data_IF_221690231839
#
_entry.id   IF_221690231839
#
_cell.length_a   1.000
_cell.length_b   1.000
_cell.length_c   1.000
_cell.angle_alpha   90.00
_cell.angle_beta   90.00
_cell.angle_gamma   90.00
#
_symmetry.space_group_name_H-M   'P 1'
#
loop_
_entity.id
_entity.type
_entity.pdbx_description
1 polymer ?
#
# COMPACT_ATOMS: atom_id res chain seq x y z
N UNK A 1 -6.31 -8.55 -5.71
CA UNK A 1 -5.66 -7.90 -4.71
C UNK A 1 -4.28 -7.84 -5.03
N UNK A 2 -3.86 -6.10 -4.40
CA UNK A 2 -2.44 -5.80 -4.79
C UNK A 2 -1.43 -5.13 -2.96
N UNK A 3 0.06 -5.70 -3.18
CA UNK A 3 0.55 -5.11 -2.26
C UNK A 3 1.57 -4.47 -2.54
N UNK A 4 1.68 -3.02 -1.82
CA UNK A 4 2.65 -2.29 -2.23
C UNK A 4 4.09 -2.06 -0.71
N UNK A 5 4.96 -2.60 -0.87
CA UNK A 5 5.84 -2.71 -0.12
C UNK A 5 6.79 -1.41 -0.13
N UNK A 6 7.59 -0.48 1.07
CA UNK A 6 8.32 0.56 0.82
C UNK A 6 7.64 1.35 -0.16
N UNK A 7 6.14 1.46 0.28
CA UNK A 7 5.22 2.03 -0.63
C UNK A 7 5.43 3.60 -0.82
N UNK A 8 6.02 4.69 -0.51
CA UNK A 8 6.79 5.79 -0.04
C UNK A 8 5.44 6.56 -0.75
N UNK A 9 5.17 7.22 -1.67
CA UNK A 9 3.79 8.20 -1.98
C UNK A 9 2.74 7.53 -2.79
N UNK A 10 2.99 6.31 -2.60
CA UNK A 10 1.78 4.87 -2.75
C UNK A 10 1.42 4.61 -4.33
N UNK A 11 2.33 5.34 -5.30
CA UNK A 11 2.08 5.55 -6.47
C UNK A 11 1.59 4.52 -7.59
N UNK A 12 1.95 3.15 -7.26
CA UNK A 12 1.94 2.32 -7.95
C UNK A 12 0.74 0.82 -7.33
N UNK A 13 0.38 1.53 -6.34
CA UNK A 13 -0.70 0.37 -5.72
C UNK A 13 -1.89 1.62 -5.75
N UNK A 14 -1.69 2.78 -5.77
CA UNK A 14 -2.71 3.81 -5.80
C UNK A 14 -3.35 4.01 -7.23
N UNK A 15 -2.33 3.40 -8.27
CA UNK A 15 -2.79 3.45 -9.71
C UNK A 15 -3.48 1.88 -10.24
N UNK A 16 -3.31 0.55 -9.09
CA UNK A 16 -3.80 -0.24 -9.06
C UNK A 16 -5.14 -0.18 -8.90
N UNK A 17 -5.63 0.34 -7.63
CA UNK A 17 -6.43 0.82 -7.28
C UNK A 17 -7.65 1.33 -8.20
N UNK A 18 -6.84 2.68 -9.17
CA UNK A 18 -7.69 2.99 -10.18
C UNK A 18 -7.97 2.26 -11.09
N UNK A 19 -6.88 1.39 -11.42
CA UNK A 19 -7.49 0.30 -12.74
C UNK A 19 -8.34 -0.93 -12.65
N UNK A 20 -9.17 -1.03 -11.08
CA UNK A 20 -9.57 -1.86 -10.48
C UNK A 20 -9.32 -3.13 -9.77
N UNK A 21 -8.38 -2.90 -9.21
CA UNK A 21 -8.20 -3.78 -8.30
C UNK A 21 -8.50 -3.89 -7.08
N UNK A 22 -9.25 -5.20 -6.70
CA UNK A 22 -9.99 -5.08 -5.89
C UNK A 22 -9.98 -4.50 -4.41
N UNK A 23 -8.54 -4.53 -4.06
CA UNK A 23 -8.14 -4.12 -2.55
C UNK A 23 -6.62 -4.13 -2.81
N UNK A 24 -6.21 -2.50 -2.11
CA UNK A 24 -4.87 -2.29 -2.45
C UNK A 24 -4.27 -2.28 -1.16
N UNK A 25 -3.06 -3.18 -0.46
CA UNK A 25 -2.76 -2.65 0.88
C UNK A 25 -1.01 -1.74 0.67
N UNK A 26 -0.50 -0.55 1.23
CA UNK A 26 0.54 0.01 0.68
C UNK A 26 0.73 0.14 2.46
N UNK A 27 2.40 -0.60 2.47
CA UNK A 27 3.17 -0.45 3.47
C UNK A 27 4.29 0.23 3.50
N UNK A 28 4.51 1.38 4.36
CA UNK A 28 5.46 2.89 4.57
C UNK A 28 5.81 2.88 5.95
N UNK A 29 6.95 2.81 6.08
CA UNK A 29 7.42 3.33 7.70
C UNK A 29 7.37 4.77 7.95
N UNK A 30 7.96 5.35 7.18
CA UNK A 30 8.56 6.93 7.19
C UNK A 30 7.33 7.40 7.09
N UNK A 31 7.06 8.69 8.11
CA UNK A 31 6.42 9.35 8.35
C UNK A 31 5.36 10.60 7.63
N UNK A 32 6.16 10.73 7.29
CA UNK A 32 6.08 12.07 6.13
C UNK A 32 5.75 11.73 4.50
N UNK A 33 6.10 10.62 4.38
CA UNK A 33 5.83 9.31 2.98
C UNK A 33 4.23 8.87 3.37
N UNK A 34 4.33 7.98 4.88
CA UNK A 34 3.04 7.38 4.81
C UNK A 34 1.97 8.70 5.03
N UNK A 35 2.11 9.98 5.16
CA UNK A 35 1.40 10.89 5.45
C UNK A 35 0.82 11.27 3.69
N UNK A 36 1.80 11.17 3.14
CA UNK A 36 1.67 12.07 1.24
C UNK A 36 0.40 10.07 1.17
N UNK A 37 1.05 9.02 1.37
CA UNK A 37 0.45 8.09 0.61
C UNK A 37 -0.79 7.80 1.29
N UNK A 38 -1.38 8.22 2.70
CA UNK A 38 -2.68 8.41 2.87
C UNK A 38 -3.89 9.30 2.01
N UNK A 39 -2.78 10.69 2.25
CA UNK A 39 -3.85 11.72 0.75
C UNK A 39 -3.95 10.94 -0.20
N UNK A 40 -3.31 10.24 -1.16
CA UNK A 40 -3.24 9.43 -2.41
C UNK A 40 -4.55 8.50 -2.29
N UNK A 41 -3.91 7.87 -0.96
CA UNK A 41 -5.56 6.31 -0.86
C UNK A 41 -6.69 7.29 -0.75
N UNK A 42 -6.61 8.52 0.05
CA UNK A 42 -8.42 8.82 0.26
C UNK A 42 -8.81 9.34 -0.79
N UNK A 43 -8.24 10.17 -1.77
CA UNK A 43 -8.50 10.61 -3.08
C UNK A 43 -9.24 9.46 -3.67
N UNK A 44 -8.47 8.03 -3.79
CA UNK A 44 -9.03 7.39 -4.54
C UNK A 44 -10.02 6.64 -4.55
N UNK A 45 -9.93 6.23 -2.39
CA UNK A 45 -11.39 6.23 -2.38
C UNK A 45 -12.44 6.71 -2.45
N UNK A 46 -12.25 7.94 -2.55
CA UNK A 46 -13.47 9.24 -2.63
C UNK A 46 -14.03 8.64 -3.95
N UNK A 47 -13.51 9.51 -5.01
CA UNK A 47 -13.51 9.07 -6.04
C UNK A 47 -14.14 7.70 -6.24
N UNK A 48 -13.95 6.36 -5.77
CA UNK A 48 -14.44 5.33 -6.00
C UNK A 48 -15.79 5.14 -5.29
N UNK A 49 -15.88 5.61 -4.22
CA UNK A 49 -16.72 5.80 -3.62
C UNK A 49 -17.00 4.33 -2.71
N UNK A 50 -16.09 3.90 -2.01
CA UNK A 50 -15.29 2.98 -1.46
C UNK A 50 -13.98 2.71 -0.98
N UNK A 51 -13.62 1.73 0.08
CA UNK A 51 -12.48 2.00 0.57
C UNK A 51 -11.95 0.96 -0.37
N UNK A 52 -10.71 1.01 -0.83
CA UNK A 52 -9.90 0.05 -2.00
C UNK A 52 -8.94 0.36 -1.62
N UNK A 53 -8.14 1.01 -1.34
CA UNK A 53 -6.63 1.67 -1.04
C UNK A 53 -6.64 1.42 0.79
N UNK A 54 -5.58 0.84 1.48
CA UNK A 54 -5.20 0.83 2.45
C UNK A 54 -3.76 1.24 2.60
N UNK A 55 -3.54 2.22 4.06
CA UNK A 55 -2.10 2.30 3.98
C UNK A 55 -1.80 1.94 5.44
N UNK A 56 -0.71 1.29 5.69
CA UNK A 56 -0.22 0.65 7.11
C UNK A 56 0.91 0.91 6.93
N UNK A 57 1.22 2.23 7.95
CA UNK A 57 2.38 2.87 8.86
C UNK A 57 3.01 2.03 9.36
N UNK A 58 3.95 1.28 8.92
CA UNK A 58 4.78 0.03 9.65
C UNK A 58 6.14 -0.30 9.17
N UNK A 59 6.93 -0.85 9.35
CA UNK A 59 7.76 -1.56 9.10
C UNK A 59 7.42 -2.78 8.30
N UNK A 60 7.75 -2.89 7.14
CA UNK A 60 7.43 -4.20 5.81
C UNK A 60 7.54 -5.49 6.49
N UNK A 61 8.75 -5.72 7.68
CA UNK A 61 8.93 -7.30 8.14
C UNK A 61 7.78 -7.29 9.21
N UNK A 62 7.02 -6.28 9.98
CA UNK A 62 6.27 -6.52 11.23
C UNK A 62 4.70 -6.45 10.25
N UNK A 63 4.76 -5.65 9.39
CA UNK A 63 3.22 -6.03 8.68
C UNK A 63 3.37 -7.36 8.25
N UNK A 64 4.26 -8.43 7.16
CA UNK A 64 4.35 -9.60 6.88
C UNK A 64 4.09 -10.70 7.72
N UNK A 65 5.25 -10.40 9.29
CA UNK A 65 5.02 -10.99 10.30
C UNK A 65 3.48 -11.53 10.92
N UNK A 66 2.74 -10.06 11.29
CA UNK A 66 1.26 -10.21 11.64
C UNK A 66 0.57 -10.64 10.71
N UNK A 67 0.72 -10.75 9.17
CA UNK A 67 -0.29 -11.46 8.44
C UNK A 67 -0.30 -12.83 8.81
N UNK A 68 -1.17 -13.30 9.23
CA UNK A 68 -2.01 -14.93 8.85
C UNK A 68 -1.67 -15.67 7.86
N UNK A 69 -1.25 -16.18 7.30
CA UNK A 69 -0.70 -17.24 6.08
C UNK A 69 -2.05 -17.45 5.32
N UNK A 70 -3.10 -17.38 5.65
CA UNK A 70 -4.09 -16.76 4.75
C UNK A 70 -4.31 -15.42 3.69
N UNK A 71 -3.62 -14.39 4.33
CA UNK A 71 -3.61 -12.85 3.63
C UNK A 71 -2.53 -13.38 1.92
N UNK A 72 -3.55 -13.98 0.96
CA UNK A 72 -3.30 -13.54 -0.70
C UNK A 72 -3.44 -12.42 -1.01
N UNK A 73 -1.82 -12.08 -2.24
CA UNK A 73 -2.33 -11.19 -2.85
C UNK A 73 -1.72 -12.04 -4.73
N UNK A 74 -2.43 -10.88 -5.53
CA UNK A 74 -2.62 -11.53 -6.62
C UNK A 74 -1.23 -10.91 -7.53
N UNK A 75 -0.68 -9.72 -7.03
CA UNK A 75 0.74 -8.73 -7.39
C UNK A 75 1.00 -8.12 -6.14
N UNK A 76 2.41 -8.56 -5.98
CA UNK A 76 3.33 -7.43 -5.18
C UNK A 76 4.51 -6.76 -5.58
N UNK A 77 4.54 -5.29 -5.03
CA UNK A 77 5.49 -4.34 -5.74
C UNK A 77 6.35 -4.42 -4.49
N UNK A 78 7.76 -4.01 -4.86
CA UNK A 78 8.60 -4.67 -3.94
C UNK A 78 9.93 -3.53 -4.20
N UNK A 79 9.88 -2.71 -3.26
CA UNK A 79 11.10 -1.49 -4.00
C UNK A 79 12.09 -0.69 -2.63
N UNK A 80 12.63 -1.62 -1.65
CA UNK A 80 13.25 -1.50 -0.34
C UNK A 80 14.38 -0.61 -1.00
N UNK A 81 14.67 0.78 -0.09
CA UNK A 81 15.83 1.37 -0.24
C UNK A 81 17.27 0.80 -0.16
N UNK A 82 18.37 1.26 -0.86
CA UNK A 82 19.60 0.59 -1.39
C UNK A 82 20.81 1.17 0.22
N UNK A 83 21.06 0.25 0.41
CA UNK A 83 21.73 0.67 1.75
C UNK A 83 22.98 1.66 1.04
N UNK A 84 22.71 2.53 1.22
CA UNK A 84 23.92 3.70 0.95
C UNK A 84 25.28 3.53 1.78
#
# INVERSE_FOLDING_TARGET
RVLDLYAGSGSLGVESGSRGADAVDLVEFDAKASSVCQRNADLINDVLGRKTVTVHRSKVESFLERRAEAASWDLVFLDPPYPL
#
